data_IF_359070121712
#
_entry.id   IF_359070121712
#
_cell.length_a   1.000
_cell.length_b   1.000
_cell.length_c   1.000
_cell.angle_alpha   90.00
_cell.angle_beta   90.00
_cell.angle_gamma   90.00
#
_symmetry.space_group_name_H-M   'P 1'
#
loop_
_entity.id
_entity.type
_entity.pdbx_description
1 polymer ?
#
# COMPACT_ATOMS: atom_id res chain seq x y z
N UNK A 1 -8.71 -33.67 9.30
CA UNK A 1 -10.11 -33.85 9.22
C UNK A 1 -10.44 -32.86 10.64
N UNK A 2 -9.67 -32.98 11.94
CA UNK A 2 -9.75 -32.11 13.21
C UNK A 2 -9.16 -30.50 13.11
N UNK A 3 -8.31 -30.43 12.38
CA UNK A 3 -7.78 -29.03 12.58
C UNK A 3 -8.93 -28.50 11.04
N UNK A 4 -9.47 -28.72 9.84
CA UNK A 4 -9.98 -27.63 9.19
C UNK A 4 -12.08 -27.75 9.77
N UNK A 5 -12.15 -28.81 11.06
CA UNK A 5 -13.01 -27.98 11.58
C UNK A 5 -12.79 -27.41 12.13
N UNK A 6 -11.71 -27.24 13.40
CA UNK A 6 -11.57 -26.52 14.43
C UNK A 6 -11.11 -25.12 13.72
N UNK A 7 -11.05 -24.73 12.62
CA UNK A 7 -10.86 -23.58 11.92
C UNK A 7 -12.22 -23.04 11.55
N UNK A 8 -12.78 -23.54 10.76
CA UNK A 8 -14.26 -23.51 10.54
C UNK A 8 -14.97 -23.37 11.73
N UNK A 9 -14.82 -23.87 12.77
CA UNK A 9 -15.48 -23.05 13.86
C UNK A 9 -14.91 -21.53 14.83
N UNK A 10 -13.67 -21.83 14.44
CA UNK A 10 -13.11 -20.65 14.41
C UNK A 10 -13.52 -19.37 13.63
N UNK A 11 -13.56 -19.51 12.25
CA UNK A 11 -14.27 -18.83 11.28
C UNK A 11 -15.60 -17.88 11.77
N UNK A 12 -16.42 -19.22 12.39
CA UNK A 12 -17.82 -18.88 13.09
C UNK A 12 -17.65 -18.09 14.55
N UNK A 13 -16.52 -18.10 14.64
CA UNK A 13 -16.64 -16.86 16.26
C UNK A 13 -16.17 -15.76 16.52
N UNK A 14 -15.39 -15.10 14.92
CA UNK A 14 -14.55 -14.20 14.45
C UNK A 14 -13.03 -13.46 15.29
N UNK A 15 -12.21 -15.21 15.80
CA UNK A 15 -11.71 -15.21 16.68
C UNK A 15 -10.03 -15.97 15.98
N UNK A 16 -10.34 -15.56 14.64
CA UNK A 16 -8.86 -16.13 14.13
C UNK A 16 -7.90 -14.86 13.98
N UNK A 17 -6.82 -14.66 14.87
CA UNK A 17 -5.61 -13.86 14.66
C UNK A 17 -4.93 -14.24 13.51
N UNK A 18 -4.87 -13.75 12.26
CA UNK A 18 -4.26 -14.08 11.28
C UNK A 18 -2.90 -14.51 11.78
N UNK A 19 -2.80 -15.91 10.73
CA UNK A 19 -1.37 -16.62 11.26
C UNK A 19 -0.43 -15.55 10.78
N UNK A 20 0.46 -15.43 11.73
CA UNK A 20 1.66 -14.68 11.44
C UNK A 20 2.44 -15.05 10.55
N UNK A 21 2.49 -15.11 9.46
CA UNK A 21 3.18 -15.88 8.24
C UNK A 21 3.63 -14.81 7.11
N UNK A 22 4.89 -14.73 6.88
CA UNK A 22 4.88 -14.23 5.16
C UNK A 22 4.76 -14.72 3.93
N UNK A 23 4.34 -15.79 4.19
CA UNK A 23 3.72 -16.76 3.16
C UNK A 23 2.23 -15.71 2.93
N UNK A 24 1.55 -15.91 4.06
CA UNK A 24 0.21 -15.48 3.87
C UNK A 24 0.33 -13.66 3.52
N UNK A 25 1.41 -13.05 4.17
CA UNK A 25 1.15 -11.89 3.61
C UNK A 25 1.96 -11.58 2.23
N UNK A 26 2.05 -12.64 1.55
CA UNK A 26 2.75 -12.24 -0.21
C UNK A 26 1.37 -12.64 -0.93
N UNK A 27 0.61 -13.70 -0.06
CA UNK A 27 -0.60 -13.92 -1.03
C UNK A 27 -1.47 -13.27 -1.20
N UNK A 28 -1.50 -12.37 0.24
CA UNK A 28 -2.72 -11.30 0.27
C UNK A 28 -2.11 -9.97 -0.44
N UNK A 29 -0.97 -9.20 -0.10
CA UNK A 29 -0.57 -8.17 -1.23
C UNK A 29 -0.66 -8.62 -2.85
N UNK A 30 -0.58 -9.83 -3.11
CA UNK A 30 -0.78 -9.54 -4.47
C UNK A 30 -2.07 -10.22 -5.01
N UNK A 31 -3.48 -10.66 -4.08
CA UNK A 31 -4.73 -10.93 -3.94
C UNK A 31 -5.80 -9.82 -3.81
N UNK A 32 -5.78 -9.18 -3.00
CA UNK A 32 -6.19 -7.82 -2.01
C UNK A 32 -5.65 -6.67 -1.35
N UNK A 33 -5.40 -5.88 -1.59
CA UNK A 33 -4.62 -4.76 -1.17
C UNK A 33 -5.11 -3.47 -0.86
N UNK A 34 -7.09 -4.16 -0.24
CA UNK A 34 -7.50 -2.94 0.47
C UNK A 34 -8.09 -3.08 2.02
N UNK A 35 -8.01 -2.31 2.36
CA UNK A 35 -8.05 -1.51 4.05
C UNK A 35 -8.60 -2.92 4.86
N UNK A 36 -10.15 -3.39 4.49
CA UNK A 36 -10.51 -4.95 4.86
C UNK A 36 -10.19 -5.89 4.81
N UNK A 37 -9.29 -6.64 4.03
CA UNK A 37 -8.69 -7.63 3.55
C UNK A 37 -7.31 -8.14 4.55
N UNK A 38 -6.60 -6.76 4.03
CA UNK A 38 -5.00 -6.80 3.66
C UNK A 38 -4.48 -5.98 4.82
N UNK A 39 -4.90 -5.35 6.20
CA UNK A 39 -4.41 -4.51 6.68
C UNK A 39 -4.14 -5.56 7.99
N UNK A 40 -5.90 -6.56 8.47
CA UNK A 40 -5.54 -7.35 9.28
C UNK A 40 -4.13 -8.28 9.60
N UNK A 41 -4.02 -9.10 8.24
CA UNK A 41 -2.97 -9.75 7.80
C UNK A 41 -1.63 -9.25 7.96
N UNK A 42 -1.50 -7.45 7.38
CA UNK A 42 -0.25 -7.33 7.46
C UNK A 42 0.27 -6.64 8.62
N UNK A 43 -0.75 -6.76 9.62
CA UNK A 43 -0.65 -5.97 11.10
C UNK A 43 -0.37 -7.22 11.75
N UNK A 44 -0.69 -8.53 11.93
CA UNK A 44 -0.41 -9.50 12.28
C UNK A 44 1.26 -9.68 12.33
N UNK A 45 1.90 -9.17 11.82
CA UNK A 45 3.66 -9.55 11.85
C UNK A 45 4.02 -8.47 12.31
N UNK A 46 5.33 -8.18 13.05
CA UNK A 46 6.02 -7.01 13.74
C UNK A 46 7.39 -6.88 12.95
N UNK A 47 7.68 -6.08 13.02
CA UNK A 47 9.04 -6.00 13.15
C UNK A 47 10.07 -5.65 13.92
N UNK A 48 11.28 -6.31 13.72
CA UNK A 48 12.10 -6.67 14.58
C UNK A 48 13.20 -5.71 14.34
N UNK A 49 14.22 -5.82 15.45
CA UNK A 49 15.50 -4.85 15.56
C UNK A 49 16.25 -5.22 14.20
N UNK A 50 17.21 -4.58 13.92
CA UNK A 50 17.99 -5.00 12.87
C UNK A 50 18.86 -6.33 13.15
N UNK A 51 19.44 -7.39 12.53
CA UNK A 51 20.45 -7.90 13.07
C UNK A 51 21.97 -7.23 12.37
N UNK A 52 22.84 -7.73 13.30
CA UNK A 52 24.30 -7.39 12.77
C UNK A 52 24.73 -7.45 11.71
N UNK A 53 25.05 -6.52 10.95
CA UNK A 53 25.73 -7.31 9.59
C UNK A 53 27.12 -7.97 9.70
N UNK A 54 27.89 -8.04 10.59
CA UNK A 54 28.88 -8.99 11.00
C UNK A 54 28.56 -10.03 10.93
N UNK A 55 26.95 -10.56 11.34
CA UNK A 55 26.40 -11.89 11.45
C UNK A 55 25.52 -12.56 10.38
N UNK A 56 25.76 -11.66 9.15
CA UNK A 56 24.88 -11.83 7.95
C UNK A 56 25.53 -12.03 6.67
N UNK A 57 25.38 -13.42 6.40
CA UNK A 57 26.25 -13.68 4.99
C UNK A 57 24.76 -13.55 4.13
N UNK A 58 25.27 -13.52 2.59
CA UNK A 58 24.95 -13.87 1.67
C UNK A 58 24.88 -15.19 0.78
N UNK A 59 24.03 -16.00 0.69
CA UNK A 59 24.26 -17.22 0.35
C UNK A 59 23.55 -17.93 -0.86
N UNK A 60 24.11 -18.30 -1.68
CA UNK A 60 23.51 -19.28 -2.83
C UNK A 60 22.76 -20.81 -2.08
N UNK A 61 21.11 -21.51 -2.22
CA UNK A 61 20.83 -21.92 -2.24
C UNK A 61 20.19 -23.12 -2.19
N UNK A 62 21.80 -24.18 -1.83
CA UNK A 62 21.73 -25.74 -2.46
C UNK A 62 20.34 -26.44 -2.01
N UNK A 63 20.02 -27.08 -2.38
CA UNK A 63 18.56 -28.52 -2.21
C UNK A 63 18.95 -28.36 -0.40
N UNK A 64 20.20 -28.94 0.15
CA UNK A 64 20.65 -28.84 1.43
C UNK A 64 20.33 -28.08 2.80
N UNK A 65 20.02 -26.73 2.16
CA UNK A 65 20.40 -25.71 3.13
C UNK A 65 18.88 -25.41 3.83
N UNK A 66 18.44 -25.60 5.21
CA UNK A 66 17.44 -25.46 6.01
C UNK A 66 16.97 -24.01 5.54
N UNK A 67 16.39 -23.69 4.65
CA UNK A 67 15.13 -22.12 4.25
C UNK A 67 14.57 -21.95 5.67
N UNK A 68 14.35 -20.82 6.35
CA UNK A 68 13.18 -20.64 7.18
C UNK A 68 11.69 -21.00 6.52
N UNK A 69 11.09 -21.95 7.24
CA UNK A 69 9.51 -22.04 6.43
C UNK A 69 8.56 -21.56 6.83
N UNK A 70 7.96 -20.77 7.85
CA UNK A 70 7.32 -20.27 8.42
C UNK A 70 8.15 -18.99 9.46
N UNK A 71 7.89 -17.67 8.40
CA UNK A 71 8.44 -16.32 9.21
C UNK A 71 7.58 -15.65 9.62
N UNK A 72 7.94 -15.24 10.91
CA UNK A 72 6.82 -14.53 11.22
C UNK A 72 7.04 -13.26 11.90
N UNK A 73 8.19 -12.44 10.98
CA UNK A 73 8.72 -11.32 11.42
C UNK A 73 9.25 -10.47 10.32
N UNK A 74 9.36 -9.68 10.24
CA UNK A 74 9.67 -8.19 9.22
C UNK A 74 11.25 -7.57 9.92
N UNK A 75 12.15 -7.38 8.83
CA UNK A 75 13.24 -6.71 9.26
C UNK A 75 13.28 -5.25 8.76
N UNK A 76 14.39 -4.35 9.27
CA UNK A 76 13.99 -2.87 9.17
C UNK A 76 14.24 -2.78 7.69
N UNK A 77 13.35 -1.74 7.14
CA UNK A 77 13.34 -1.13 5.92
C UNK A 77 15.23 -1.11 4.76
N UNK A 78 15.83 -0.70 5.89
CA UNK A 78 17.60 -0.19 5.85
C UNK A 78 18.23 -1.30 5.66
N UNK A 79 17.64 -2.39 6.67
CA UNK A 79 18.42 -3.81 6.86
C UNK A 79 18.27 -4.37 5.28
N UNK A 80 17.05 -4.42 5.26
CA UNK A 80 16.47 -5.09 3.89
C UNK A 80 16.90 -4.45 2.62
N UNK A 81 17.17 -3.62 2.63
CA UNK A 81 18.08 -2.70 1.20
C UNK A 81 19.46 -2.92 0.87
N UNK A 82 20.25 -3.54 2.46
CA UNK A 82 21.89 -3.92 2.14
C UNK A 82 21.34 -4.96 1.93
N UNK A 83 20.58 -6.20 2.40
CA UNK A 83 20.34 -7.74 2.37
C UNK A 83 20.23 -8.03 0.91
N UNK A 84 18.91 -7.12 -0.18
CA UNK A 84 18.53 -7.05 -1.39
C UNK A 84 20.09 -6.82 -2.01
N UNK A 85 20.47 -5.57 -1.60
CA UNK A 85 21.83 -4.80 -2.50
C UNK A 85 22.79 -6.07 -2.50
N UNK A 86 23.30 -6.61 -1.16
CA UNK A 86 24.27 -7.14 -1.44
C UNK A 86 23.80 -8.92 -2.33
N UNK A 87 22.49 -9.17 -2.27
CA UNK A 87 22.26 -10.72 -3.21
C UNK A 87 22.55 -9.91 -4.61
N UNK A 88 22.24 -8.78 -5.05
CA UNK A 88 22.53 -8.59 -6.28
C UNK A 88 23.64 -8.27 -6.45
N UNK A 89 24.63 -7.63 -5.87
CA UNK A 89 26.00 -7.97 -6.11
C UNK A 89 26.73 -9.32 -6.37
N UNK A 90 26.60 -10.19 -5.38
CA UNK A 90 27.20 -11.47 -5.13
C UNK A 90 26.20 -12.23 -6.56
N UNK A 91 24.98 -11.95 -6.63
CA UNK A 91 24.70 -12.51 -8.05
C UNK A 91 25.59 -11.95 -9.39
N UNK A 92 25.75 -10.68 -9.60
CA UNK A 92 26.57 -10.11 -10.84
C UNK A 92 28.26 -10.82 -10.67
N UNK A 93 28.52 -11.04 -9.53
CA UNK A 93 30.15 -11.90 -9.43
C UNK A 93 30.19 -13.44 -9.86
N UNK A 94 28.99 -13.95 -10.17
CA UNK A 94 28.28 -15.13 -10.37
C UNK A 94 28.78 -15.96 -12.03
N UNK A 95 29.77 -16.57 -12.38
CA UNK A 95 30.10 -16.34 -14.04
C UNK A 95 29.18 -17.11 -15.18
N UNK A 96 27.79 -17.62 -14.14
CA UNK A 96 26.85 -17.75 -15.39
C UNK A 96 25.47 -17.23 -14.58
N UNK A 97 24.52 -17.33 -15.55
CA UNK A 97 22.98 -16.33 -15.65
C UNK A 97 22.67 -17.97 -14.74
N UNK A 98 23.48 -19.04 -15.61
CA UNK A 98 22.52 -20.40 -14.99
C UNK A 98 22.33 -20.64 -13.87
N UNK A 99 23.72 -20.19 -13.23
CA UNK A 99 23.96 -20.77 -11.32
C UNK A 99 23.22 -19.56 -10.47
N UNK A 100 22.36 -18.54 -11.58
CA UNK A 100 21.18 -18.10 -10.47
C UNK A 100 20.60 -19.11 -9.08
N UNK A 101 20.88 -19.54 -8.88
CA UNK A 101 20.22 -20.44 -7.61
C UNK A 101 19.30 -19.69 -6.89
N UNK A 102 18.87 -19.93 -6.26
CA UNK A 102 17.61 -19.20 -5.24
C UNK A 102 18.73 -18.82 -4.86
N UNK A 103 18.67 -17.39 -4.21
CA UNK A 103 19.41 -16.64 -3.64
C UNK A 103 18.93 -16.85 -1.87
N UNK A 104 19.96 -16.35 -0.78
CA UNK A 104 19.17 -15.67 0.35
C UNK A 104 20.50 -15.19 1.29
N UNK A 105 20.11 -14.93 2.26
CA UNK A 105 20.53 -14.16 3.63
C UNK A 105 20.27 -15.55 4.71
N UNK A 106 21.40 -15.64 5.29
CA UNK A 106 21.86 -16.54 5.96
C UNK A 106 22.58 -15.80 7.31
N UNK A 107 21.60 -15.55 8.40
CA UNK A 107 21.51 -14.54 9.61
C UNK A 107 21.95 -15.73 11.09
N UNK A 108 23.15 -15.44 11.50
CA UNK A 108 23.60 -16.44 12.45
C UNK A 108 22.51 -16.31 13.88
N UNK A 109 22.39 -16.95 14.14
CA UNK A 109 21.43 -17.30 14.88
C UNK A 109 19.72 -17.49 14.71
N UNK A 110 19.69 -16.49 13.60
CA UNK A 110 17.79 -16.78 12.89
C UNK A 110 17.90 -17.54 12.19
N UNK A 111 18.89 -17.96 11.18
CA UNK A 111 18.88 -18.83 10.43
C UNK A 111 18.75 -18.53 8.95
N UNK A 112 18.44 -18.99 7.78
CA UNK A 112 18.45 -18.59 6.30
C UNK A 112 17.20 -18.17 5.68
N UNK A 113 16.82 -17.10 5.68
CA UNK A 113 15.70 -16.74 4.68
C UNK A 113 16.19 -16.51 3.10
N UNK A 114 14.97 -17.00 2.70
CA UNK A 114 15.06 -16.52 0.46
C UNK A 114 14.57 -15.19 0.45
N UNK A 115 15.35 -15.03 -0.49
CA UNK A 115 15.54 -13.86 -1.55
C UNK A 115 14.08 -13.42 -1.50
N UNK A 116 13.23 -13.89 -1.82
CA UNK A 116 11.78 -14.02 -2.27
C UNK A 116 10.84 -13.80 -0.72
N UNK A 117 11.69 -13.93 0.58
CA UNK A 117 10.87 -13.49 1.47
C UNK A 117 11.84 -11.87 2.25
N UNK A 118 12.86 -11.76 1.75
CA UNK A 118 13.52 -10.57 2.07
C UNK A 118 12.15 -9.42 0.96
N UNK A 119 12.09 -9.54 -0.58
CA UNK A 119 11.17 -9.24 -1.33
C UNK A 119 9.90 -8.58 -0.44
N UNK A 120 9.04 -9.73 0.40
CA UNK A 120 7.83 -10.02 0.62
C UNK A 120 7.88 -8.76 1.85
N UNK A 121 9.69 -8.55 2.76
CA UNK A 121 9.11 -7.93 3.30
C UNK A 121 9.25 -6.53 3.25
N UNK A 122 10.17 -6.29 2.17
CA UNK A 122 9.97 -5.03 1.59
C UNK A 122 8.62 -4.80 1.16
N UNK A 123 7.98 -5.33 0.31
CA UNK A 123 6.69 -5.22 0.26
C UNK A 123 5.99 -4.75 1.16
N UNK A 124 6.06 -5.49 1.95
CA UNK A 124 5.34 -5.21 3.49
C UNK A 124 5.42 -3.62 3.85
N UNK A 125 6.63 -3.39 3.94
CA UNK A 125 7.04 -1.89 4.42
C UNK A 125 6.73 -0.59 3.22
N UNK A 126 5.98 -1.24 1.95
CA UNK A 126 6.09 -0.12 0.90
C UNK A 126 4.51 -0.32 0.76
N UNK A 127 3.73 -1.38 1.17
CA UNK A 127 2.34 -1.20 0.78
C UNK A 127 1.71 -0.86 2.78
N UNK A 128 2.14 -1.89 3.81
CA UNK A 128 1.77 -0.96 4.75
C UNK A 128 1.29 0.30 5.41
N UNK A 129 1.99 1.08 5.17
CA UNK A 129 1.73 2.94 5.28
C UNK A 129 0.70 3.40 4.67
N UNK A 130 0.34 2.72 2.89
CA UNK A 130 -0.48 3.14 2.51
C UNK A 130 -2.15 2.63 2.72
N UNK A 131 -2.18 1.35 2.89
CA UNK A 131 -3.73 0.53 4.06
C UNK A 131 -3.33 1.80 4.95
N UNK A 132 -2.87 2.01 6.14
CA UNK A 132 -2.98 2.52 7.27
C UNK A 132 -3.35 4.15 6.86
N UNK A 133 -2.52 4.91 5.83
CA UNK A 133 -3.29 6.01 5.61
C UNK A 133 -4.49 6.47 4.97
N UNK A 134 -4.81 5.33 3.70
CA UNK A 134 -6.40 4.65 3.72
C UNK A 134 -7.58 4.52 4.81
N UNK A 135 -6.91 3.80 5.93
CA UNK A 135 -7.96 3.30 7.44
C UNK A 135 -7.99 4.49 8.27
N UNK A 136 -7.22 5.38 8.01
CA UNK A 136 -6.68 6.69 8.96
C UNK A 136 -7.77 7.69 8.16
N UNK A 137 -8.02 8.17 7.03
CA UNK A 137 -8.75 9.01 5.78
C UNK A 137 -10.19 8.51 5.74
N UNK A 138 -10.41 7.01 6.28
CA UNK A 138 -11.55 6.24 6.57
C UNK A 138 -12.51 6.88 7.70
N UNK A 139 -11.43 6.57 9.03
CA UNK A 139 -11.75 7.07 10.79
C UNK A 139 -12.21 8.27 10.42
N UNK A 140 -11.67 9.43 9.61
CA UNK A 140 -11.76 10.80 9.65
C UNK A 140 -13.17 11.27 8.61
N UNK A 141 -13.17 10.48 7.34
CA UNK A 141 -14.21 10.76 6.83
C UNK A 141 -15.67 10.06 8.26
N UNK A 142 -15.79 9.29 8.75
CA UNK A 142 -16.94 8.56 9.91
C UNK A 142 -16.64 9.80 10.50
N UNK A 143 -15.85 10.79 11.52
CA UNK A 143 -15.87 11.54 12.02
C UNK A 143 -16.53 12.46 11.36
N UNK A 144 -16.29 13.33 10.30
CA UNK A 144 -16.60 14.05 9.82
C UNK A 144 -17.87 14.23 9.82
N UNK A 145 -18.70 15.40 10.20
CA UNK A 145 -20.03 16.38 10.05
C UNK A 145 -20.30 17.52 9.09
N UNK A 146 -20.58 17.28 8.03
CA UNK A 146 -21.20 18.60 6.70
C UNK A 146 -22.46 19.28 7.42
N UNK A 147 -23.18 18.75 7.97
CA UNK A 147 -24.21 19.41 8.49
C UNK A 147 -24.04 20.66 9.07
N UNK A 148 -22.98 21.20 9.76
CA UNK A 148 -22.61 23.27 9.81
C UNK A 148 -22.23 23.33 8.51
N UNK A 149 -21.74 23.15 7.20
CA UNK A 149 -21.56 23.58 5.83
C UNK A 149 -22.55 23.76 5.13
N UNK A 150 -23.37 24.70 5.16
CA UNK A 150 -24.16 24.88 3.76
C UNK A 150 -23.29 25.47 2.28
N UNK A 151 -23.57 24.30 1.55
CA UNK A 151 -22.52 23.74 0.26
C UNK A 151 -23.94 24.55 -0.48
N UNK A 152 -23.62 25.48 -1.52
CA UNK A 152 -24.03 25.43 -2.71
C UNK A 152 -24.32 24.28 -3.51
N UNK A 153 -25.13 24.96 -4.63
CA UNK A 153 -24.88 23.65 -5.68
C UNK A 153 -23.96 23.62 -6.95
N UNK A 154 -23.04 22.38 -7.31
CA UNK A 154 -23.90 21.63 -7.12
C UNK A 154 -23.59 20.53 -6.15
N UNK A 155 -22.67 21.02 -5.23
CA UNK A 155 -21.90 20.47 -3.68
C UNK A 155 -23.30 19.98 -2.83
N UNK A 156 -24.62 20.98 -2.81
CA UNK A 156 -25.36 20.49 -1.81
C UNK A 156 -25.68 19.15 -1.44
N UNK A 157 -25.81 18.45 -2.76
CA UNK A 157 -26.19 16.78 -2.28
C UNK A 157 -24.94 16.31 -1.85
N UNK A 158 -23.92 16.92 -1.34
CA UNK A 158 -22.52 16.42 -0.11
C UNK A 158 -23.18 16.57 1.20
N UNK A 159 -24.08 16.98 1.53
CA UNK A 159 -24.59 17.32 2.82
C UNK A 159 -25.61 15.94 3.23
N UNK A 160 -26.07 15.50 2.49
CA UNK A 160 -26.83 14.31 3.17
C UNK A 160 -26.28 13.12 2.77
N UNK A 161 -24.53 13.16 2.16
CA UNK A 161 -24.24 11.76 1.92
C UNK A 161 -23.49 10.86 3.53
N UNK A 162 -24.58 9.33 3.39
CA UNK A 162 -23.82 8.64 4.30
C UNK A 162 -22.00 8.51 4.61
N UNK A 163 -21.75 9.15 4.97
CA UNK A 163 -20.39 8.89 5.45
C UNK A 163 -19.94 7.67 5.34
N UNK A 164 -20.79 6.57 6.82
CA UNK A 164 -19.91 5.69 7.03
C UNK A 164 -20.20 4.71 5.95
N UNK A 165 -21.40 4.96 4.80
CA UNK A 165 -20.97 3.95 3.93
C UNK A 165 -20.11 4.08 2.46
N UNK A 166 -19.85 5.57 2.95
CA UNK A 166 -18.75 6.02 1.82
C UNK A 166 -17.16 5.26 2.62
N UNK A 167 -17.09 5.92 3.59
CA UNK A 167 -16.05 4.87 4.26
C UNK A 167 -15.77 3.49 4.16
N UNK A 168 -16.75 3.00 4.22
CA UNK A 168 -16.75 1.39 4.34
C UNK A 168 -16.37 0.74 2.61
N UNK A 169 -17.01 1.89 1.65
CA UNK A 169 -17.13 1.18 0.42
C UNK A 169 -15.08 1.72 0.16
N UNK A 170 -14.98 2.71 0.55
CA UNK A 170 -13.20 3.12 0.20
C UNK A 170 -12.30 2.00 0.82
N UNK A 171 -12.79 1.40 1.98
CA UNK A 171 -11.92 0.72 2.84
C UNK A 171 -12.08 -0.64 1.91
N UNK A 172 -12.76 -1.03 1.25
CA UNK A 172 -12.72 -2.83 -0.04
C UNK A 172 -12.06 -2.16 -1.24
N UNK A 173 -11.64 -1.12 -1.66
CA UNK A 173 -10.80 -0.65 -2.69
C UNK A 173 -9.90 -1.01 -2.42
N UNK A 174 -8.97 -1.59 -3.71
CA UNK A 174 -7.91 -1.74 -3.95
C UNK A 174 -6.71 -0.75 -3.74
N UNK A 175 -5.91 -0.33 -3.39
CA UNK A 175 -4.97 0.68 -3.01
C UNK A 175 -3.94 1.68 -3.65
N UNK A 176 -4.07 0.53 -4.75
CA UNK A 176 -2.78 0.58 -5.77
C UNK A 176 -4.12 0.37 -7.51
N UNK A 177 -5.40 0.70 -7.25
CA UNK A 177 -6.55 0.77 -7.74
C UNK A 177 -6.24 1.99 -8.55
N UNK A 178 -6.03 2.08 -10.44
CA UNK A 178 -6.23 3.58 -10.83
C UNK A 178 -7.45 4.24 -10.70
N UNK A 179 -6.83 5.33 -10.37
CA UNK A 179 -7.99 6.64 -10.42
C UNK A 179 -8.07 7.73 -11.83
N UNK A 180 -8.94 7.26 -12.60
CA UNK A 180 -8.63 8.33 -13.78
C UNK A 180 -9.53 9.25 -13.54
N UNK A 181 -8.75 10.52 -14.06
CA UNK A 181 -9.95 11.55 -13.93
C UNK A 181 -9.30 12.70 -14.93
N UNK A 182 -9.59 13.45 -15.02
CA UNK A 182 -9.59 14.47 -16.56
C UNK A 182 -8.14 15.48 -16.91
N UNK A 183 -7.26 14.94 -15.77
CA UNK A 183 -5.44 15.40 -15.84
C UNK A 183 -4.76 14.91 -15.98
N UNK A 184 -5.29 13.30 -15.36
CA UNK A 184 -4.12 12.45 -15.17
C UNK A 184 -4.81 10.92 -14.81
N UNK A 185 -4.30 9.88 -14.72
CA UNK A 185 -4.37 8.54 -13.78
C UNK A 185 -3.34 8.65 -12.78
N UNK A 186 -3.97 8.79 -11.42
CA UNK A 186 -3.94 8.51 -10.44
C UNK A 186 -4.29 7.64 -9.34
N UNK A 187 -3.58 6.83 -8.20
CA UNK A 187 -3.96 5.99 -7.84
C UNK A 187 -4.67 6.00 -6.42
N UNK A 188 -5.16 4.98 -5.71
CA UNK A 188 -6.06 5.23 -4.78
C UNK A 188 -5.40 5.63 -3.33
N UNK A 189 -4.48 4.97 -3.27
CA UNK A 189 -3.74 5.85 -1.44
C UNK A 189 -3.14 7.27 -2.40
N UNK A 190 -3.28 7.65 -3.18
CA UNK A 190 -3.24 9.19 -3.55
C UNK A 190 -3.69 10.35 -2.94
N UNK A 191 -5.13 9.09 -2.67
CA UNK A 191 -6.52 10.53 -1.78
C UNK A 191 -6.40 10.25 -0.56
N UNK A 192 -5.22 9.56 0.20
CA UNK A 192 -5.49 9.45 1.51
C UNK A 192 -4.70 10.98 2.06
N UNK A 193 -4.33 11.62 1.55
CA UNK A 193 -4.48 13.41 1.78
C UNK A 193 -5.46 14.09 2.20
N UNK A 194 -6.59 13.42 1.49
CA UNK A 194 -8.16 14.40 1.75
C UNK A 194 -8.37 13.99 3.38
N UNK A 195 -7.80 14.14 4.29
CA UNK A 195 -7.81 14.22 5.93
C UNK A 195 -7.68 15.18 6.58
N UNK A 196 -7.76 15.39 7.08
CA UNK A 196 -7.01 16.68 8.72
C UNK A 196 -5.96 16.66 8.85
N UNK A 197 -5.38 17.81 8.59
CA UNK A 197 -3.97 17.95 9.06
C UNK A 197 -2.83 17.55 7.99
N UNK A 198 -3.53 17.07 7.15
CA UNK A 198 -2.36 16.69 5.96
C UNK A 198 -2.56 18.22 4.67
N UNK A 199 -1.45 18.44 3.98
CA UNK A 199 -1.25 19.24 3.35
C UNK A 199 -1.68 18.51 1.67
N UNK A 200 -3.14 18.96 1.08
CA UNK A 200 -3.40 18.27 -0.26
C UNK A 200 -2.43 18.75 -1.12
N UNK A 201 -2.36 17.36 -1.91
CA UNK A 201 -0.96 17.30 -2.76
C UNK A 201 -1.25 18.13 -3.80
N UNK A 202 -1.11 17.28 -5.15
CA UNK A 202 -1.34 17.93 -6.92
C UNK A 202 -2.44 16.66 -7.08
N UNK A 203 -2.55 15.47 -6.76
CA UNK A 203 -2.84 14.60 -7.15
C UNK A 203 -4.66 14.77 -6.47
N UNK A 204 -4.79 15.05 -4.83
CA UNK A 204 -5.75 15.62 -4.60
C UNK A 204 -6.56 16.42 -5.68
N UNK A 205 -5.88 17.72 -5.69
CA UNK A 205 -6.64 19.09 -6.43
C UNK A 205 -7.16 18.63 -7.82
N UNK A 206 -6.35 17.75 -8.40
CA UNK A 206 -6.73 17.01 -9.81
C UNK A 206 -7.70 16.43 -9.83
N UNK A 207 -8.28 15.56 -8.82
CA UNK A 207 -9.44 14.94 -8.65
C UNK A 207 -10.84 15.75 -8.07
N UNK A 208 -10.34 16.53 -7.49
CA UNK A 208 -11.85 17.91 -6.82
C UNK A 208 -12.18 18.62 -8.26
N UNK A 209 -10.40 19.14 -8.75
CA UNK A 209 -11.29 19.72 -9.86
C UNK A 209 -11.79 18.88 -11.10
N UNK A 210 -11.19 17.78 -11.47
CA UNK A 210 -12.05 16.41 -12.42
C UNK A 210 -13.55 16.82 -12.12
N UNK A 211 -14.02 16.38 -10.78
CA UNK A 211 -15.36 16.57 -10.71
C UNK A 211 -16.29 17.71 -10.41
N UNK A 212 -15.17 19.14 -10.42
CA UNK A 212 -16.32 20.36 -10.34
C UNK A 212 -16.39 20.20 -12.18
N UNK A 213 -15.43 20.04 -13.28
CA UNK A 213 -15.79 19.94 -14.37
C UNK A 213 -16.51 19.26 -14.80
N UNK A 214 -16.60 18.26 -14.08
CA UNK A 214 -17.63 17.04 -14.47
C UNK A 214 -19.43 17.62 -13.95
N UNK A 215 -19.19 18.54 -13.14
CA UNK A 215 -20.78 18.66 -13.27
C UNK A 215 -21.66 19.71 -14.20
N UNK A 216 -20.53 20.07 -15.53
CA UNK A 216 -21.34 21.28 -16.19
C UNK A 216 -20.86 20.26 -17.61
N UNK A 217 -21.82 19.78 -18.31
CA UNK A 217 -21.47 19.11 -19.39
C UNK A 217 -22.18 19.81 -20.50
N UNK A 218 -21.91 20.01 -21.72
CA UNK A 218 -22.57 20.01 -23.30
C UNK A 218 -23.19 18.84 -23.13
N UNK A 219 -23.71 18.99 -24.66
CA UNK A 219 -24.73 18.07 -25.31
C UNK A 219 -23.66 17.18 -25.64
N UNK A 220 -22.72 17.01 -25.87
CA UNK A 220 -21.76 16.24 -26.82
C UNK A 220 -20.60 15.14 -25.12
N UNK A 221 -21.19 15.94 -24.31
CA UNK A 221 -20.54 15.40 -22.90
C UNK A 221 -19.10 16.39 -22.75
N UNK A 222 -18.87 16.88 -23.13
CA UNK A 222 -17.72 17.85 -22.98
C UNK A 222 -18.05 19.05 -21.75
N UNK A 223 -16.92 18.90 -20.71
CA UNK A 223 -16.89 20.09 -19.72
C UNK A 223 -17.16 21.48 -20.56
N UNK A 224 -17.81 22.45 -19.88
CA UNK A 224 -18.39 23.97 -20.04
C UNK A 224 -17.09 24.62 -19.26
N UNK A 225 -16.56 23.62 -18.13
CA UNK A 225 -15.56 24.47 -17.14
C UNK A 225 -14.16 24.02 -17.74
N UNK A 226 -13.04 25.11 -18.03
CA UNK A 226 -11.77 24.83 -18.33
C UNK A 226 -10.87 24.42 -17.22
N UNK A 227 -10.15 23.68 -17.10
CA UNK A 227 -9.60 23.65 -15.85
C UNK A 227 -8.18 23.14 -16.12
N UNK A 228 -6.98 23.83 -15.36
CA UNK A 228 -5.48 24.48 -15.81
C UNK A 228 -5.21 22.86 -14.80
N UNK A 229 -4.27 22.36 -15.50
CA UNK A 229 -3.57 21.09 -14.25
C UNK A 229 -2.72 21.87 -13.29
N UNK A 230 -2.65 21.51 -11.69
CA UNK A 230 -2.20 22.19 -10.60
C UNK A 230 -0.47 22.01 -10.94
N UNK A 231 -0.27 21.41 -11.70
CA UNK A 231 1.53 20.91 -11.61
C UNK A 231 1.97 21.83 -12.70
N UNK A 232 1.00 22.75 -13.95
CA UNK A 232 1.17 23.79 -15.09
C UNK A 232 0.97 25.35 -14.21
N UNK A 233 0.79 25.08 -13.21
CA UNK A 233 0.72 26.59 -12.39
C UNK A 233 2.14 26.71 -12.17
N UNK A 234 2.64 26.15 -11.49
CA UNK A 234 4.51 26.76 -11.13
C UNK A 234 4.59 27.07 -12.35
N UNK A 235 5.03 26.38 -13.78
CA UNK A 235 5.45 26.71 -14.71
C UNK A 235 5.01 28.58 -15.07
N UNK A 236 3.77 28.89 -14.91
CA UNK A 236 3.53 30.53 -15.26
C UNK A 236 4.62 31.70 -14.37
N UNK A 237 5.01 31.16 -13.15
CA UNK A 237 5.67 31.99 -12.20
C UNK A 237 6.86 32.05 -12.55
N UNK A 238 7.37 30.55 -13.26
CA UNK A 238 8.98 30.56 -13.63
C UNK A 238 9.35 31.54 -14.70
N UNK A 239 8.35 31.95 -16.03
CA UNK A 239 8.15 32.29 -17.07
C UNK A 239 8.00 34.35 -16.84
N UNK A 240 7.76 34.46 -16.03
CA UNK A 240 8.28 35.97 -15.53
C UNK A 240 9.34 36.39 -15.12
N UNK A 241 10.20 35.56 -14.99
CA UNK A 241 11.97 36.17 -14.76
C UNK A 241 12.17 35.76 -15.94
N UNK A 242 12.10 36.70 -17.38
CA UNK A 242 13.51 37.05 -18.02
C UNK A 242 12.98 38.81 -18.61
#
# INVERSE_FOLDING_TARGET
MSEAIAEANALVQGTLVPVKDLALVRKTIVCSLNVTDALPVLASIEEVGSPSWSATSIVQLARKQKVQQKVTIVFPKNYLSKCIAGINTYRKSLPSEHDAGKMGVSIRKLGTFAEKDLLTMRDWHNETPKLEAVRDLCSWIRASKFSRIALSTPLNNCATVDLKACATRLEAIDVNKAISNRFSKGVMHELAYFRRSEWLDDGCLRVVMSHLMDQDLDNNGQSRIGGVNPLYARVHESMKKE
#
